data_IF_457372075495
#
_entry.id   IF_457372075495
#
_cell.length_a   1.000
_cell.length_b   1.000
_cell.length_c   1.000
_cell.angle_alpha   90.00
_cell.angle_beta   90.00
_cell.angle_gamma   90.00
#
_symmetry.space_group_name_H-M   'P 1'
#
loop_
_entity.id
_entity.type
_entity.pdbx_description
1 polymer ?
#
# COMPACT_ATOMS: atom_id res chain seq x y z
N UNK A 1 51.40 20.66 11.36
CA UNK A 1 50.58 20.71 10.40
C UNK A 1 49.01 20.35 10.60
N UNK A 2 48.04 20.83 10.05
CA UNK A 2 46.86 20.98 10.02
C UNK A 2 46.26 19.45 10.39
N UNK A 3 45.36 19.00 11.24
CA UNK A 3 44.75 17.73 11.54
C UNK A 3 43.53 18.01 10.58
N UNK A 4 43.07 17.08 9.85
CA UNK A 4 41.98 17.27 8.99
C UNK A 4 40.84 16.62 9.64
N UNK A 5 39.54 17.33 9.44
CA UNK A 5 38.54 16.61 10.73
C UNK A 5 37.60 16.06 9.69
N UNK A 6 37.83 14.55 9.79
CA UNK A 6 36.24 14.01 9.01
C UNK A 6 34.90 14.40 9.53
N UNK A 7 34.61 15.08 9.53
CA UNK A 7 33.06 15.66 9.96
C UNK A 7 32.18 13.89 9.13
N UNK A 8 32.00 12.88 9.98
CA UNK A 8 30.74 11.88 9.55
C UNK A 8 29.82 12.10 9.66
N UNK A 9 29.14 12.99 8.47
CA UNK A 9 27.29 12.96 8.55
C UNK A 9 26.98 11.75 8.57
N UNK A 10 26.45 11.26 9.92
CA UNK A 10 25.77 10.37 10.14
C UNK A 10 23.93 10.79 9.95
N UNK A 11 23.69 10.34 8.35
CA UNK A 11 22.58 10.93 8.30
C UNK A 11 21.44 9.54 8.98
N UNK A 12 21.06 10.61 10.14
CA UNK A 12 19.68 9.71 10.48
C UNK A 12 18.41 9.51 10.23
N UNK A 13 18.46 8.20 9.51
CA UNK A 13 17.05 7.86 8.55
C UNK A 13 15.90 7.80 9.67
N UNK A 14 14.81 8.75 9.29
CA UNK A 14 13.85 9.17 10.13
C UNK A 14 13.40 7.84 10.14
N UNK A 15 12.88 7.24 11.48
CA UNK A 15 11.61 5.98 11.66
C UNK A 15 10.54 6.59 11.22
N UNK A 16 9.66 5.10 10.85
CA UNK A 16 8.34 5.37 10.73
C UNK A 16 7.33 6.09 11.52
N UNK A 17 8.16 6.26 12.86
CA UNK A 17 7.50 7.01 13.94
C UNK A 17 7.97 7.82 14.02
N UNK A 18 8.49 8.39 13.57
CA UNK A 18 8.82 10.31 13.16
C UNK A 18 7.60 10.98 13.79
N UNK A 19 7.09 11.73 14.71
CA UNK A 19 6.26 12.59 15.05
C UNK A 19 5.95 13.10 13.94
N UNK A 20 4.50 13.33 13.55
CA UNK A 20 3.57 13.84 12.07
C UNK A 20 3.90 15.78 12.45
N UNK A 21 4.37 16.17 11.13
CA UNK A 21 4.62 17.58 11.96
C UNK A 21 3.02 17.50 11.77
N UNK A 22 2.59 18.48 13.11
CA UNK A 22 1.15 19.18 13.07
C UNK A 22 1.57 20.79 12.57
N UNK A 23 1.62 20.89 11.08
CA UNK A 23 0.35 21.94 10.86
C UNK A 23 1.21 22.54 9.04
N UNK A 24 0.21 22.01 8.26
CA UNK A 24 0.46 22.77 6.73
C UNK A 24 -1.23 23.19 7.05
N UNK A 25 -1.72 24.34 7.02
CA UNK A 25 -2.90 25.10 6.52
C UNK A 25 -2.81 24.92 5.13
N UNK A 26 -3.94 24.05 4.64
CA UNK A 26 -3.81 23.62 2.88
C UNK A 26 -4.35 25.27 2.65
N UNK A 27 -3.69 25.90 1.46
CA UNK A 27 -4.28 26.74 0.70
C UNK A 27 -4.40 26.36 -0.33
N UNK A 28 -6.28 26.32 -0.55
CA UNK A 28 -6.89 25.93 -2.03
C UNK A 28 -6.31 26.76 -3.00
N UNK A 29 -5.51 26.76 -3.46
CA UNK A 29 -5.61 27.26 -5.09
C UNK A 29 -6.79 26.58 -6.08
N UNK A 30 -7.96 27.01 -6.24
CA UNK A 30 -9.07 26.35 -7.32
C UNK A 30 -8.27 26.80 -8.46
N UNK A 31 -7.72 25.96 -9.34
CA UNK A 31 -8.14 25.79 -10.94
C UNK A 31 -9.06 25.31 -11.89
N UNK A 32 -9.14 26.32 -12.75
CA UNK A 32 -10.58 26.80 -13.53
C UNK A 32 -10.72 25.37 -14.16
N UNK A 33 -12.47 25.18 -14.47
CA UNK A 33 -12.88 23.39 -14.72
C UNK A 33 -12.61 23.37 -15.91
N UNK A 34 -11.33 22.85 -15.75
CA UNK A 34 -11.25 21.75 -17.05
C UNK A 34 -11.97 20.38 -16.64
N UNK A 35 -12.62 19.20 -17.52
CA UNK A 35 -13.14 18.74 -17.32
C UNK A 35 -11.91 17.86 -16.86
N UNK A 36 -12.08 16.99 -15.75
CA UNK A 36 -11.05 16.31 -15.08
C UNK A 36 -10.45 14.77 -15.81
N UNK A 37 -9.71 15.07 -16.41
CA UNK A 37 -9.32 13.30 -16.88
C UNK A 37 -10.01 12.41 -16.21
N UNK A 38 -11.10 11.20 -16.65
CA UNK A 38 -11.24 10.35 -15.67
C UNK A 38 -10.48 9.55 -14.99
N UNK A 39 -10.83 9.51 -13.30
CA UNK A 39 -9.92 8.87 -12.53
C UNK A 39 -8.98 7.90 -13.31
N UNK A 40 -8.26 7.39 -12.74
CA UNK A 40 -7.05 6.43 -13.13
C UNK A 40 -8.22 4.83 -12.68
N UNK A 41 -8.76 5.20 -11.32
CA UNK A 41 -9.20 4.19 -10.39
C UNK A 41 -10.74 3.69 -11.43
N UNK A 42 -11.08 4.49 -12.77
CA UNK A 42 -12.13 3.85 -13.70
C UNK A 42 -11.58 2.74 -14.80
N UNK A 43 -10.43 2.74 -14.45
CA UNK A 43 -9.72 1.60 -14.52
C UNK A 43 -9.77 -0.26 -13.81
N UNK A 44 -10.19 0.17 -12.63
CA UNK A 44 -10.36 -0.59 -11.67
C UNK A 44 -10.99 -1.76 -12.03
N UNK A 45 -10.79 -3.06 -12.07
CA UNK A 45 -12.11 -4.50 -12.05
C UNK A 45 -12.61 -4.80 -10.73
N UNK A 46 -12.53 -3.89 -9.49
CA UNK A 46 -13.12 -3.39 -8.36
C UNK A 46 -13.28 -2.23 -7.92
N UNK A 47 -14.56 -2.52 -7.60
CA UNK A 47 -15.24 -0.98 -6.89
C UNK A 47 -14.33 -0.52 -5.93
N UNK A 48 -13.70 0.62 -5.75
CA UNK A 48 -12.87 0.91 -4.70
C UNK A 48 -13.20 2.01 -3.99
N UNK A 49 -14.92 1.95 -4.06
CA UNK A 49 -15.99 2.84 -3.15
C UNK A 49 -16.58 1.90 -2.73
N UNK A 50 -16.68 0.31 -2.30
CA UNK A 50 -17.23 -0.80 -1.88
C UNK A 50 -17.60 -0.11 -0.19
N UNK A 51 -18.61 0.16 0.07
CA UNK A 51 -19.04 0.56 1.61
C UNK A 51 -18.35 -1.03 2.23
N UNK A 52 -17.28 -0.37 3.14
CA UNK A 52 -17.12 -1.77 4.42
C UNK A 52 -17.54 -2.36 5.73
N UNK A 53 -18.08 -0.86 5.80
CA UNK A 53 -18.77 -0.83 7.16
C UNK A 53 -20.00 -1.93 7.40
N UNK A 54 -20.38 -2.08 6.58
CA UNK A 54 -21.80 -3.01 7.17
C UNK A 54 -21.74 -4.55 6.07
N UNK A 55 -20.71 -4.78 5.63
CA UNK A 55 -19.91 -6.27 5.79
C UNK A 55 -19.80 -7.11 6.85
N UNK A 56 -20.34 -8.29 7.08
CA UNK A 56 -19.87 -9.56 7.52
C UNK A 56 -18.54 -10.02 7.05
N UNK A 57 -18.19 -10.55 8.83
CA UNK A 57 -16.49 -11.26 7.83
C UNK A 57 -16.45 -12.33 6.87
N UNK A 58 -17.35 -12.85 6.19
CA UNK A 58 -17.56 -13.81 5.52
C UNK A 58 -17.84 -13.13 4.31
N UNK A 59 -18.17 -11.54 4.05
CA UNK A 59 -18.09 -11.23 3.00
C UNK A 59 -16.72 -10.09 2.47
N UNK A 60 -16.15 -9.87 3.76
CA UNK A 60 -14.46 -9.15 3.57
C UNK A 60 -13.76 -10.04 3.35
N UNK A 61 -14.15 -11.22 3.82
CA UNK A 61 -13.54 -12.45 3.31
C UNK A 61 -13.70 -12.69 1.49
N UNK A 62 -14.83 -12.64 1.28
CA UNK A 62 -15.15 -12.88 -0.07
C UNK A 62 -14.34 -11.57 -0.63
N UNK A 63 -14.52 -10.36 -0.33
CA UNK A 63 -13.78 -9.09 -1.24
C UNK A 63 -12.38 -9.44 -1.42
N UNK A 64 -11.56 -10.00 0.20
CA UNK A 64 -9.95 -10.53 -0.39
C UNK A 64 -9.70 -11.17 -1.63
N UNK A 65 -10.59 -11.88 -1.54
CA UNK A 65 -10.65 -12.99 -2.59
C UNK A 65 -10.70 -12.09 -4.34
N UNK A 66 -11.80 -11.08 -4.73
CA UNK A 66 -11.99 -10.59 -5.51
C UNK A 66 -10.67 -9.46 -5.83
N UNK A 67 -10.67 -8.77 -4.51
CA UNK A 67 -9.01 -8.24 -4.74
C UNK A 67 -8.10 -8.70 -5.49
N UNK A 68 -7.77 -9.71 -5.07
CA UNK A 68 -6.67 -11.30 -4.93
C UNK A 68 -6.74 -11.07 -6.90
N UNK A 69 -7.84 -11.67 -7.16
CA UNK A 69 -8.14 -11.74 -8.66
C UNK A 69 -8.07 -10.61 -9.34
N UNK A 70 -8.52 -9.84 -9.06
CA UNK A 70 -8.55 -8.60 -9.74
C UNK A 70 -7.16 -7.99 -10.26
N UNK A 71 -6.03 -7.88 -8.96
CA UNK A 71 -4.54 -7.56 -9.13
C UNK A 71 -4.28 -9.08 -10.00
N UNK A 72 -3.83 -10.12 -9.34
CA UNK A 72 -3.21 -11.09 -10.33
C UNK A 72 -3.26 -11.40 -11.29
N UNK A 73 -4.21 -11.54 -11.84
CA UNK A 73 -4.79 -11.28 -12.95
C UNK A 73 -3.97 -11.14 -14.32
N UNK A 74 -3.71 -9.39 -14.06
CA UNK A 74 -2.58 -8.45 -15.30
C UNK A 74 -1.65 -8.83 -14.77
N UNK A 75 -0.80 -9.23 -13.80
CA UNK A 75 0.42 -9.74 -13.34
C UNK A 75 0.60 -11.13 -14.31
N UNK A 76 0.17 -11.47 -14.18
CA UNK A 76 -0.09 -13.33 -14.97
C UNK A 76 -0.24 -12.80 -16.50
N UNK A 77 -1.09 -11.76 -16.74
CA UNK A 77 -1.28 -11.68 -18.47
C UNK A 77 -0.09 -10.38 -18.65
N UNK A 78 1.07 -10.06 -17.82
CA UNK A 78 2.14 -9.17 -18.32
C UNK A 78 2.66 -10.15 -18.31
N UNK A 79 2.71 -11.75 -17.75
CA UNK A 79 4.06 -12.72 -18.29
C UNK A 79 3.79 -13.41 -19.07
N UNK A 80 2.68 -13.71 -19.22
CA UNK A 80 1.71 -14.93 -20.48
C UNK A 80 0.94 -14.40 -21.49
N UNK A 81 0.54 -13.04 -21.31
CA UNK A 81 -0.38 -12.95 -22.22
C UNK A 81 0.29 -12.10 -23.87
N UNK A 82 -0.33 -11.55 -24.59
CA UNK A 82 0.36 -11.17 -25.62
C UNK A 82 0.44 -9.30 -25.38
N UNK A 83 2.24 -9.56 -25.97
CA UNK A 83 2.71 -8.38 -25.35
C UNK A 83 2.49 -7.18 -26.23
N UNK A 84 1.61 -6.82 -27.50
CA UNK A 84 0.60 -5.92 -27.77
C UNK A 84 -0.10 -4.95 -26.94
N UNK A 85 -0.73 -5.82 -25.72
CA UNK A 85 -2.00 -5.62 -24.78
C UNK A 85 -1.00 -5.40 -23.66
N UNK A 86 0.22 -5.64 -23.13
CA UNK A 86 1.21 -5.13 -22.42
C UNK A 86 0.84 -3.86 -21.85
N UNK A 87 0.25 -2.18 -22.55
CA UNK A 87 0.20 -0.88 -21.70
C UNK A 87 -1.09 -1.31 -21.57
N UNK A 88 -2.33 -1.77 -21.92
CA UNK A 88 -3.97 -2.44 -21.70
C UNK A 88 -3.79 -3.03 -20.24
N UNK A 89 -2.80 -3.72 -19.87
CA UNK A 89 -2.51 -5.08 -18.34
C UNK A 89 -1.77 -3.59 -17.48
N UNK A 90 -0.70 -3.05 -17.72
CA UNK A 90 -0.21 -2.38 -16.94
C UNK A 90 -1.45 -1.15 -16.60
N UNK A 91 -1.99 -0.67 -17.35
CA UNK A 91 -2.86 0.27 -16.92
C UNK A 91 -4.32 -0.32 -16.11
N UNK A 92 -4.32 -1.36 -16.32
CA UNK A 92 -5.73 -2.43 -15.27
C UNK A 92 -4.70 -2.73 -14.17
N UNK A 93 -3.37 -3.47 -13.98
CA UNK A 93 -2.77 -3.46 -12.87
C UNK A 93 -2.23 -2.13 -11.76
N UNK A 94 -2.36 -1.00 -12.42
CA UNK A 94 -1.92 -0.30 -11.88
C UNK A 94 -3.47 0.74 -10.90
N UNK A 95 -4.54 0.17 -11.54
CA UNK A 95 -5.65 0.74 -10.94
C UNK A 95 -6.30 -0.11 -10.36
N UNK A 96 -6.10 -1.67 -10.40
CA UNK A 96 -6.46 -2.70 -9.20
C UNK A 96 -5.71 -2.09 -7.56
N UNK A 97 -4.11 -1.90 -7.98
CA UNK A 97 -3.15 -1.92 -6.92
C UNK A 97 -3.74 -0.39 -6.21
N UNK A 98 -4.38 0.54 -6.67
CA UNK A 98 -4.60 1.60 -6.09
C UNK A 98 -6.27 1.81 -5.35
N UNK A 99 -6.98 1.29 -6.67
CA UNK A 99 -8.54 0.37 -5.62
C UNK A 99 -8.30 -0.37 -4.45
N UNK A 100 -7.41 -1.86 -4.24
CA UNK A 100 -7.00 -2.50 -3.62
C UNK A 100 -6.81 -1.47 -1.93
N UNK A 101 -5.55 -0.50 -2.76
CA UNK A 101 -5.03 0.00 -1.18
C UNK A 101 -5.96 0.59 -0.39
N UNK A 102 -7.01 1.66 -1.58
CA UNK A 102 -8.16 2.33 -0.81
C UNK A 102 -9.24 1.32 0.08
N UNK A 103 -9.30 0.20 -0.75
CA UNK A 103 -10.34 -1.03 0.31
C UNK A 103 -10.07 -1.57 1.62
N UNK A 104 -8.97 -1.91 1.10
CA UNK A 104 -7.92 -2.16 2.41
C UNK A 104 -7.74 -1.25 3.60
N UNK A 105 -7.59 0.03 2.99
CA UNK A 105 -7.20 1.20 4.13
C UNK A 105 -8.81 0.91 5.23
N UNK A 106 -9.37 1.42 4.37
CA UNK A 106 -11.32 1.17 4.72
C UNK A 106 -11.11 -0.34 5.63
N UNK A 107 -11.07 -1.48 5.47
CA UNK A 107 -10.98 -2.81 6.03
C UNK A 107 -10.34 -2.57 7.51
N UNK A 108 -9.01 -2.13 7.54
CA UNK A 108 -7.99 -1.54 8.19
C UNK A 108 -8.75 -0.47 9.11
N UNK A 109 -9.30 0.69 8.80
CA UNK A 109 -10.12 1.46 9.80
C UNK A 109 -11.38 0.76 10.99
N UNK A 110 -11.57 -0.51 10.31
CA UNK A 110 -13.09 -1.14 10.87
C UNK A 110 -12.33 -1.98 11.54
N UNK A 111 -11.56 -2.98 11.27
CA UNK A 111 -10.81 -4.10 11.74
C UNK A 111 -10.04 -4.35 12.09
N UNK A 112 -9.19 -3.45 11.90
CA UNK A 112 -7.68 -3.16 12.46
C UNK A 112 -6.72 -4.10 11.29
N UNK A 113 -6.04 -4.69 11.27
CA UNK A 113 -5.20 -5.76 10.52
C UNK A 113 -5.72 -6.59 10.20
N UNK A 114 -5.83 -7.38 9.15
CA UNK A 114 -6.58 -8.85 8.77
C UNK A 114 -5.59 -9.85 9.39
N UNK A 115 -6.12 -10.30 10.44
CA UNK A 115 -5.61 -11.73 11.15
C UNK A 115 -6.11 -12.11 10.21
N UNK A 116 -5.00 -13.95 10.19
CA UNK A 116 -5.21 -15.16 9.83
C UNK A 116 -6.30 -15.81 10.46
N UNK A 117 -6.47 -15.52 12.24
CA UNK A 117 -7.29 -16.27 12.62
C UNK A 117 -8.87 -15.62 12.95
N UNK A 118 -9.16 -14.43 11.97
CA UNK A 118 -10.36 -14.27 11.76
C UNK A 118 -10.69 -14.26 10.23
N UNK A 119 -9.78 -13.68 9.03
CA UNK A 119 -10.21 -14.06 7.67
C UNK A 119 -9.58 -15.20 7.26
N UNK A 120 -8.59 -15.22 7.58
CA UNK A 120 -7.67 -16.57 7.23
C UNK A 120 -6.47 -16.34 6.76
N UNK A 121 -5.37 -17.27 6.62
CA UNK A 121 -4.45 -16.98 6.08
C UNK A 121 -4.33 -16.15 4.44
N UNK A 122 -4.96 -16.39 3.42
CA UNK A 122 -5.41 -16.16 2.19
C UNK A 122 -5.47 -14.40 2.62
N UNK A 123 -6.52 -14.02 3.32
CA UNK A 123 -6.95 -12.75 3.68
C UNK A 123 -5.50 -12.01 3.78
N UNK A 124 -4.88 -12.46 4.98
CA UNK A 124 -3.62 -11.70 5.65
C UNK A 124 -2.46 -11.58 4.85
N UNK A 125 -2.45 -12.86 4.08
CA UNK A 125 -1.30 -12.59 2.83
C UNK A 125 -1.58 -11.75 1.75
N UNK A 126 -2.84 -11.79 1.13
CA UNK A 126 -3.65 -10.92 0.51
C UNK A 126 -3.80 -9.43 1.07
N UNK A 127 -3.85 -8.82 1.88
CA UNK A 127 -3.40 -7.81 2.68
C UNK A 127 -1.63 -7.10 2.49
N UNK A 128 -1.07 -7.99 2.87
CA UNK A 128 0.78 -8.33 2.73
C UNK A 128 0.53 -7.63 1.42
N UNK A 129 0.08 -8.54 0.32
CA UNK A 129 -0.03 -7.95 -0.66
C UNK A 129 0.30 -6.47 -1.68
N UNK A 130 -1.02 -6.20 -0.83
CA UNK A 130 -1.55 -4.92 -1.72
C UNK A 130 -0.86 -3.62 -1.05
N UNK A 131 -0.03 -3.69 0.31
CA UNK A 131 0.62 -3.13 0.63
C UNK A 131 2.53 -3.36 0.09
N UNK A 132 2.95 -4.49 -0.21
CA UNK A 132 3.81 -4.71 -0.94
C UNK A 132 3.86 -4.19 -2.63
N UNK A 133 2.87 -4.21 -2.95
CA UNK A 133 2.66 -3.78 -4.53
C UNK A 133 2.95 -2.18 -4.51
N UNK A 134 3.10 -1.41 -3.71
CA UNK A 134 3.46 -0.21 -3.01
C UNK A 134 4.32 -0.08 -2.57
N UNK A 135 5.67 -0.87 -2.80
CA UNK A 135 6.94 -0.72 -2.02
C UNK A 135 7.47 0.49 -2.34
N UNK A 136 7.87 1.22 -3.75
CA UNK A 136 8.04 2.20 -4.24
C UNK A 136 7.68 3.45 -2.88
N UNK A 137 6.79 3.58 -2.15
CA UNK A 137 5.91 4.53 -1.68
C UNK A 137 6.14 4.07 -0.13
N UNK A 138 7.23 5.08 0.33
CA UNK A 138 7.47 4.75 1.56
C UNK A 138 6.51 5.28 3.11
N UNK A 139 5.78 6.19 2.39
CA UNK A 139 4.40 6.08 3.00
C UNK A 139 3.02 5.51 3.33
N UNK A 140 3.12 4.84 2.09
CA UNK A 140 2.26 3.52 2.51
C UNK A 140 2.59 2.57 2.91
N UNK A 141 4.21 2.56 3.55
CA UNK A 141 4.44 1.13 3.73
C UNK A 141 4.71 1.78 5.11
N UNK A 142 5.37 2.99 5.58
CA UNK A 142 4.91 3.28 7.07
C UNK A 142 4.13 3.37 8.19
N UNK A 143 2.36 3.70 7.30
CA UNK A 143 0.86 3.85 7.90
C UNK A 143 0.91 2.77 8.22
N UNK A 144 1.16 1.79 7.85
CA UNK A 144 0.64 0.52 8.06
C UNK A 144 1.77 -0.37 9.11
N UNK A 145 2.97 -0.06 9.18
CA UNK A 145 4.06 -0.36 9.84
C UNK A 145 4.23 -1.24 11.07
N UNK A 146 3.50 -0.12 12.02
CA UNK A 146 3.04 -0.60 13.28
C UNK A 146 2.18 -2.38 13.08
N UNK A 147 1.16 -1.60 12.95
CA UNK A 147 -0.20 -2.51 12.34
C UNK A 147 0.24 -3.96 11.91
N UNK A 148 1.53 -3.95 11.09
CA UNK A 148 1.76 -5.32 10.31
C UNK A 148 3.06 -5.58 11.98
N UNK A 149 3.97 -4.76 12.22
CA UNK A 149 4.46 -5.77 13.47
C UNK A 149 3.74 -6.42 14.34
N UNK A 150 2.74 -5.08 14.96
CA UNK A 150 1.98 -6.01 16.17
C UNK A 150 1.53 -7.42 15.77
N UNK A 151 0.91 -7.67 14.01
CA UNK A 151 0.45 -9.03 13.44
C UNK A 151 1.51 -10.13 13.55
N UNK A 152 2.51 -9.95 13.35
CA UNK A 152 3.76 -10.39 13.07
C UNK A 152 4.09 -11.09 14.93
N UNK A 153 4.06 -10.26 15.55
CA UNK A 153 4.18 -10.45 16.91
C UNK A 153 3.14 -11.22 17.90
N UNK A 154 2.03 -10.90 17.31
CA UNK A 154 0.57 -11.67 17.82
C UNK A 154 0.63 -13.11 16.99
N UNK A 155 1.91 -13.45 16.07
CA UNK A 155 1.79 -14.70 15.16
C UNK A 155 0.56 -14.68 14.04
N UNK A 156 -0.28 -13.37 13.81
CA UNK A 156 -1.25 -13.13 12.97
C UNK A 156 -1.04 -12.85 11.29
N UNK A 157 0.49 -12.79 11.59
CA UNK A 157 1.21 -12.63 9.66
C UNK A 157 2.35 -13.04 9.82
N UNK A 158 2.99 -13.54 8.38
CA UNK A 158 4.08 -14.08 8.73
C UNK A 158 5.30 -12.93 8.89
N UNK A 159 6.06 -13.57 9.62
CA UNK A 159 7.15 -12.55 9.77
C UNK A 159 8.34 -12.25 8.95
N UNK A 160 8.26 -12.89 8.19
CA UNK A 160 9.14 -13.10 6.55
C UNK A 160 8.76 -12.27 5.68
N UNK A 161 7.33 -11.77 5.48
CA UNK A 161 6.84 -11.09 4.93
C UNK A 161 7.07 -10.00 5.50
N UNK A 162 7.18 -9.76 6.73
CA UNK A 162 7.13 -8.63 7.34
C UNK A 162 8.49 -7.92 7.28
N UNK A 163 9.76 -8.70 7.61
CA UNK A 163 10.70 -8.59 7.35
C UNK A 163 11.37 -7.85 5.87
N UNK A 164 10.86 -8.11 5.23
CA UNK A 164 10.81 -7.50 3.60
C UNK A 164 10.13 -6.09 3.59
N UNK A 165 9.34 -5.69 4.54
CA UNK A 165 8.62 -4.10 4.56
C UNK A 165 10.02 -3.73 5.05
N UNK A 166 10.51 -3.99 6.27
CA UNK A 166 11.45 -3.26 7.01
C UNK A 166 12.29 -3.26 5.99
N UNK A 167 13.33 -4.32 5.37
CA UNK A 167 14.19 -4.04 4.41
C UNK A 167 14.20 -2.83 3.04
N UNK A 168 13.08 -3.43 2.91
CA UNK A 168 12.07 -1.92 1.86
C UNK A 168 12.00 -0.15 1.97
N UNK A 169 11.46 -0.33 3.57
CA UNK A 169 11.50 0.94 4.29
C UNK A 169 13.18 1.04 4.41
N UNK A 170 13.88 0.74 5.00
CA UNK A 170 15.42 0.81 5.09
C UNK A 170 16.20 1.16 3.69
N UNK A 171 15.36 0.88 2.56
CA UNK A 171 16.33 1.19 1.58
C UNK A 171 15.26 3.00 0.84
N UNK A 172 14.18 2.89 1.32
CA UNK A 172 13.87 4.07 0.59
C UNK A 172 14.42 4.99 1.61
N UNK A 173 14.54 6.65 0.98
CA UNK A 173 14.69 7.93 1.38
C UNK A 173 13.64 7.90 1.87
N UNK A 174 13.98 8.81 3.12
CA UNK A 174 12.39 9.63 3.82
C UNK A 174 11.80 10.80 3.11
N UNK A 175 12.93 11.24 1.91
CA UNK A 175 12.76 12.23 1.21
C UNK A 175 12.34 11.76 0.01
N UNK A 176 12.14 10.62 -0.09
CA UNK A 176 10.92 10.22 -1.49
C UNK A 176 9.34 10.21 -0.58
N UNK A 177 9.14 11.64 -0.66
CA UNK A 177 7.75 12.02 -0.65
C UNK A 177 7.22 12.25 -1.73
N UNK A 178 5.96 11.03 -2.26
CA UNK A 178 5.46 11.20 -3.46
C UNK A 178 4.34 12.21 -2.98
N UNK A 179 4.60 13.54 -4.12
CA UNK A 179 3.52 14.32 -3.74
C UNK A 179 2.24 13.86 -4.38
#
# INVERSE_FOLDING_TARGET
MRGIVVISMMFLLAPCNSPRPTNVQAVAAESPAGLKAPSHLMYADIDPFVRTDDLTTKEVIQLFVKMRHADQQYRDSLNNGRKENETFFLRKMRANDDANLKILDNIIQKHGWPQKSVFGEEAAYTAWLVIWHHRGKRSVLCRHFDLMEKSVNAGEMSATLFQRIKDQVEMLSPDQIDY
#
